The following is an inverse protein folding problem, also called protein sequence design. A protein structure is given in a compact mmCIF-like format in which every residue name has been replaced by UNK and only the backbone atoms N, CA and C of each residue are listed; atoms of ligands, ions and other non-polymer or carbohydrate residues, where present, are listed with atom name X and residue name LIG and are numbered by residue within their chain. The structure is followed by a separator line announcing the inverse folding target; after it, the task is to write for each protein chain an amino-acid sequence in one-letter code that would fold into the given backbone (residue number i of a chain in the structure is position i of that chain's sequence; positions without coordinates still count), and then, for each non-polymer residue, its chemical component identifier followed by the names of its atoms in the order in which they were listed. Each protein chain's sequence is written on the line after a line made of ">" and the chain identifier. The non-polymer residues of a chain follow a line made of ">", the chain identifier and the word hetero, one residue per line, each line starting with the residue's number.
data_IF_355472957359
#
_entry.id   IF_355472957359
#
_cell.length_a   1.000
_cell.length_b   1.000
_cell.length_c   1.000
_cell.angle_alpha   90.00
_cell.angle_beta   90.00
_cell.angle_gamma   90.00
#
_symmetry.space_group_name_H-M   'P 1'
#
loop_
_entity.id
_entity.type
_entity.pdbx_description
1 polymer ?
#
# COMPACT_ATOMS: atom_id res chain seq x y z
N UNK A 1 -23.39 -10.40 0.40
CA UNK A 1 -22.46 -9.72 -0.56
C UNK A 1 -21.33 -10.26 -0.74
N UNK A 2 -20.80 -9.67 -1.95
CA UNK A 2 -19.48 -11.09 -2.76
C UNK A 2 -18.50 -11.38 -2.10
N UNK A 3 -17.63 -12.36 -1.97
CA UNK A 3 -16.23 -12.47 -1.67
C UNK A 3 -15.26 -11.50 -2.55
N UNK A 4 -15.96 -11.56 -3.52
CA UNK A 4 -15.06 -10.89 -4.32
C UNK A 4 -15.36 -9.23 -4.42
N UNK A 5 -16.29 -8.55 -3.93
CA UNK A 5 -15.87 -7.00 -3.13
C UNK A 5 -15.06 -7.07 -1.92
N UNK A 6 -14.98 -7.54 -1.56
CA UNK A 6 -13.66 -8.05 -0.51
C UNK A 6 -12.14 -8.14 -1.08
N UNK A 7 -12.36 -9.19 -1.98
CA UNK A 7 -10.86 -9.15 -2.74
C UNK A 7 -10.54 -7.93 -3.74
N UNK A 8 -11.36 -7.48 -4.23
CA UNK A 8 -11.87 -6.16 -4.72
C UNK A 8 -11.10 -4.57 -3.65
N UNK A 9 -11.90 -4.77 -2.96
CA UNK A 9 -11.26 -3.46 -1.86
C UNK A 9 -10.13 -3.99 -1.30
N UNK A 10 -9.25 -4.92 -1.01
CA UNK A 10 -8.02 -5.60 -0.70
C UNK A 10 -7.30 -5.29 -1.42
N UNK A 11 -7.25 -5.75 -2.90
CA UNK A 11 -6.67 -5.37 -4.35
C UNK A 11 -6.39 -3.91 -4.25
N UNK A 12 -7.45 -2.72 -4.12
CA UNK A 12 -7.60 -1.53 -4.42
C UNK A 12 -6.79 -0.74 -2.91
N UNK A 13 -7.01 -1.39 -2.19
CA UNK A 13 -6.09 -0.78 -0.63
C UNK A 13 -4.33 -1.10 -0.79
N UNK A 14 -4.39 -2.05 -1.47
CA UNK A 14 -2.98 -2.41 -1.46
C UNK A 14 -2.19 -1.51 -2.88
N UNK A 15 -3.37 -1.25 -3.75
CA UNK A 15 -3.09 -0.44 -4.83
C UNK A 15 -2.59 0.57 -4.99
N UNK A 16 -3.34 1.11 -4.04
CA UNK A 16 -3.13 2.93 -3.19
C UNK A 16 -2.23 2.82 -2.44
N UNK A 17 -1.80 1.86 -1.45
CA UNK A 17 -0.82 2.55 -0.98
C UNK A 17 0.36 2.14 -0.94
N UNK A 18 0.65 1.16 -2.79
CA UNK A 18 1.98 1.80 -3.34
C UNK A 18 2.10 2.73 -4.27
N UNK A 19 1.05 3.60 -4.26
CA UNK A 19 0.91 4.85 -5.12
C UNK A 19 1.28 6.34 -4.76
N UNK A 20 1.73 6.65 -3.38
CA UNK A 20 2.14 7.62 -3.32
C UNK A 20 3.47 8.08 -2.98
N UNK A 21 3.99 7.58 -4.24
CA UNK A 21 5.15 8.34 -4.75
C UNK A 21 5.23 9.49 -5.27
N UNK A 22 5.47 10.70 -4.95
CA UNK A 22 6.04 12.02 -5.33
C UNK A 22 7.13 11.88 -6.52
N UNK A 23 6.50 12.83 -7.61
CA UNK A 23 7.23 12.48 -8.73
C UNK A 23 8.89 14.09 -7.86
N UNK A 24 9.53 13.78 -8.81
CA UNK A 24 10.90 14.65 -8.23
C UNK A 24 10.60 16.13 -9.54
N UNK A 25 10.51 17.20 -8.87
CA UNK A 25 10.42 18.07 -9.42
C UNK A 25 11.34 18.89 -9.90
N UNK A 26 12.06 19.97 -11.23
CA UNK A 26 12.88 20.64 -11.58
C UNK A 26 13.29 20.97 -10.41
N UNK A 27 13.22 22.18 -9.37
CA UNK A 27 13.42 22.91 -8.29
C UNK A 27 14.26 22.10 -7.58
N UNK A 28 13.80 20.51 -7.06
CA UNK A 28 14.04 19.68 -6.39
C UNK A 28 15.58 19.22 -6.71
N UNK A 29 15.78 18.53 -7.87
CA UNK A 29 16.81 18.30 -8.84
C UNK A 29 17.66 19.46 -8.48
N UNK A 30 17.48 20.75 -9.27
CA UNK A 30 18.34 21.84 -8.61
C UNK A 30 18.92 22.08 -7.08
N UNK A 31 17.97 21.63 -6.39
CA UNK A 31 18.08 22.12 -4.73
C UNK A 31 19.53 21.22 -4.86
N UNK A 32 19.35 19.62 -5.11
CA UNK A 32 20.42 18.66 -4.87
C UNK A 32 21.65 18.91 -5.37
N UNK A 33 21.83 19.40 -6.90
CA UNK A 33 22.87 19.41 -7.40
C UNK A 33 23.23 20.90 -6.80
N UNK A 34 22.88 21.88 -6.13
CA UNK A 34 23.49 23.47 -5.16
C UNK A 34 24.23 22.90 -3.96
N UNK A 35 23.44 21.76 -3.58
CA UNK A 35 24.08 21.34 -2.01
C UNK A 35 24.94 19.83 -2.44
N UNK A 36 25.20 19.24 -2.94
CA UNK A 36 26.30 18.21 -3.67
C UNK A 36 27.32 18.70 -4.40
N UNK A 37 28.85 18.86 -3.30
CA UNK A 37 30.11 18.88 -4.41
C UNK A 37 30.34 18.26 -5.60
N UNK A 38 30.92 18.30 -6.33
CA UNK A 38 31.20 17.85 -8.01
C UNK A 38 31.52 16.41 -7.56
N UNK A 39 32.42 15.67 -6.70
CA UNK A 39 32.40 14.51 -6.61
C UNK A 39 31.53 14.20 -5.77
N UNK A 40 30.16 14.36 -5.07
CA UNK A 40 29.60 13.47 -4.42
C UNK A 40 28.15 13.45 -5.02
N UNK A 41 28.40 14.46 -6.69
CA UNK A 41 27.19 14.64 -7.28
C UNK A 41 27.70 13.29 -8.34
N UNK A 42 28.95 12.99 -8.92
CA UNK A 42 29.71 11.96 -10.11
C UNK A 42 28.75 10.79 -9.03
N UNK A 43 29.53 10.52 -7.73
CA UNK A 43 28.69 9.47 -6.98
C UNK A 43 27.39 9.07 -6.75
N UNK A 44 26.63 10.61 -6.43
CA UNK A 44 25.10 9.70 -6.95
C UNK A 44 25.06 9.72 -8.62
N UNK A 45 25.13 10.56 -9.17
CA UNK A 45 24.47 10.34 -10.60
C UNK A 45 25.30 9.02 -10.73
N UNK A 46 26.50 8.23 -10.81
CA UNK A 46 27.32 6.80 -10.72
C UNK A 46 26.21 6.17 -9.74
N UNK A 47 25.71 5.98 -8.79
CA UNK A 47 24.61 5.44 -7.99
C UNK A 47 22.99 5.13 -8.42
N UNK A 48 22.95 6.18 -9.22
CA UNK A 48 21.75 6.37 -9.60
C UNK A 48 21.81 5.18 -11.05
N UNK A 49 22.53 5.37 -12.15
CA UNK A 49 23.34 4.69 -13.50
C UNK A 49 23.19 2.81 -13.03
N UNK A 50 23.99 2.66 -11.90
CA UNK A 50 24.62 1.27 -11.67
C UNK A 50 23.30 0.49 -10.79
N UNK A 51 22.61 -0.66 -11.43
CA UNK A 51 21.87 -1.55 -10.57
C UNK A 51 22.55 -2.62 -9.78
N UNK A 52 22.28 -2.44 -8.72
CA UNK A 52 22.32 -3.12 -7.41
C UNK A 52 22.53 -2.30 -6.23
N UNK A 53 22.95 -3.19 -4.92
CA UNK A 53 22.73 -2.73 -3.89
C UNK A 53 24.64 -2.79 -3.85
N UNK A 54 25.27 -2.89 -4.49
CA UNK A 54 26.98 -2.87 -4.30
C UNK A 54 27.38 -1.37 -4.79
N UNK A 55 27.89 -1.10 -3.80
CA UNK A 55 28.59 0.87 -4.22
C UNK A 55 30.28 0.26 -4.43
N UNK A 56 30.44 -0.92 -4.30
CA UNK A 56 31.79 -1.46 -4.22
C UNK A 56 32.91 -0.56 -4.88
N UNK A 57 32.36 0.25 -6.11
CA UNK A 57 33.14 0.58 -7.14
C UNK A 57 32.16 2.04 -7.54
N UNK A 58 31.75 2.73 -6.69
CA UNK A 58 31.15 3.86 -7.43
C UNK A 58 32.21 4.60 -8.23
N UNK A 59 33.62 5.05 -7.58
CA UNK A 59 34.75 5.65 -7.84
C UNK A 59 35.04 5.56 -9.52
N UNK A 60 35.13 4.09 -9.77
CA UNK A 60 35.20 3.90 -11.25
C UNK A 60 33.99 3.81 -12.23
N UNK A 61 32.68 3.99 -11.47
CA UNK A 61 31.35 4.20 -12.31
C UNK A 61 31.84 5.75 -12.22
N UNK A 62 31.91 6.24 -11.57
CA UNK A 62 31.92 8.42 -11.85
C UNK A 62 33.02 8.57 -12.68
N UNK A 63 33.69 7.78 -13.04
CA UNK A 63 34.55 8.24 -13.92
C UNK A 63 34.14 8.01 -15.38
N UNK A 64 33.48 7.20 -15.64
CA UNK A 64 32.54 6.97 -16.79
C UNK A 64 31.42 7.72 -17.00
N UNK A 65 31.20 8.62 -15.96
CA UNK A 65 30.17 9.95 -16.67
C UNK A 65 31.23 10.73 -17.64
N UNK A 66 30.41 11.65 -18.25
CA UNK A 66 30.93 12.63 -19.45
C UNK A 66 31.48 13.76 -18.32
N UNK A 67 32.71 13.75 -18.91
CA UNK A 67 33.83 14.94 -17.47
C UNK A 67 32.99 16.42 -17.95
N UNK A 68 32.02 16.77 -18.99
CA UNK A 68 31.46 18.24 -19.35
C UNK A 68 30.03 18.74 -18.98
N UNK A 69 29.61 17.83 -18.17
CA UNK A 69 27.99 17.80 -17.71
C UNK A 69 28.16 18.38 -16.17
N UNK A 70 27.32 19.62 -16.27
CA UNK A 70 27.10 20.03 -14.70
C UNK A 70 26.39 18.98 -13.88
N UNK A 71 26.03 19.10 -12.65
CA UNK A 71 25.85 17.89 -12.03
C UNK A 71 24.45 18.16 -12.38
N UNK A 72 23.52 19.25 -12.13
CA UNK A 72 22.32 19.33 -12.87
C UNK A 72 21.80 18.53 -13.71
N UNK A 73 22.67 18.49 -14.89
CA UNK A 73 22.44 18.29 -16.20
C UNK A 73 22.57 16.40 -16.24
N UNK A 74 23.48 15.87 -15.07
CA UNK A 74 23.42 14.82 -14.70
C UNK A 74 22.02 14.03 -14.40
N UNK A 75 21.92 14.85 -13.08
CA UNK A 75 20.57 14.11 -12.51
C UNK A 75 18.97 14.01 -13.54
N UNK A 76 19.27 14.96 -14.55
CA UNK A 76 18.18 15.35 -15.13
C UNK A 76 17.99 14.52 -16.33
N UNK A 77 19.19 14.11 -16.76
CA UNK A 77 19.82 13.24 -18.13
C UNK A 77 18.92 12.01 -17.45
N UNK A 78 19.51 11.60 -16.32
CA UNK A 78 19.17 10.67 -15.40
C UNK A 78 17.67 10.63 -15.51
N UNK A 79 17.13 11.12 -14.96
CA UNK A 79 15.53 11.21 -14.86
C UNK A 79 14.81 10.97 -16.31
N UNK A 80 15.45 11.52 -17.67
CA UNK A 80 15.15 11.23 -18.63
C UNK A 80 15.14 10.27 -19.46
N UNK A 81 15.90 9.34 -18.66
CA UNK A 81 16.51 8.34 -19.23
C UNK A 81 14.96 6.98 -19.08
N UNK A 82 14.63 6.59 -20.15
CA UNK A 82 13.71 5.79 -20.02
C UNK A 82 13.29 4.20 -19.41
N UNK A 83 14.85 4.19 -19.15
CA UNK A 83 15.34 2.50 -18.78
C UNK A 83 15.62 3.05 -17.37
N UNK A 84 15.89 3.97 -17.08
CA UNK A 84 16.24 4.30 -15.26
C UNK A 84 15.90 5.72 -14.64
N UNK A 85 15.23 6.31 -15.52
CA UNK A 85 14.65 7.67 -14.56
C UNK A 85 13.08 7.95 -14.58
N UNK A 86 12.36 7.07 -16.11
CA UNK A 86 11.13 7.73 -16.28
C UNK A 86 10.26 6.74 -14.98
N UNK A 87 10.38 5.96 -14.59
CA UNK A 87 9.87 4.80 -13.67
C UNK A 87 9.79 5.18 -12.46
N UNK A 88 11.84 5.69 -12.29
CA UNK A 88 12.55 5.16 -10.90
C UNK A 88 11.95 6.41 -9.97
N UNK A 89 11.14 5.70 -8.78
CA UNK A 89 10.73 6.18 -7.56
C UNK A 89 11.64 6.87 -7.36
N UNK A 90 10.81 8.12 -6.56
CA UNK A 90 11.96 8.67 -5.53
C UNK A 90 12.71 8.38 -4.35
N UNK A 91 12.20 7.12 -4.38
CA UNK A 91 12.71 6.14 -3.23
C UNK A 91 14.02 5.96 -3.68
N UNK A 92 14.67 5.97 -5.13
CA UNK A 92 15.96 5.26 -5.08
C UNK A 92 16.30 6.91 -5.04
N UNK A 93 16.72 8.17 -5.41
CA UNK A 93 17.36 8.90 -5.13
C UNK A 93 17.46 9.17 -3.50
N UNK A 94 16.19 8.83 -3.00
CA UNK A 94 16.50 8.85 -1.65
C UNK A 94 17.24 8.09 -1.18
N UNK A 95 17.34 6.84 -1.16
CA UNK A 95 18.04 5.81 -0.82
C UNK A 95 19.29 5.89 -1.47
N UNK A 96 19.77 6.13 -2.74
CA UNK A 96 21.30 6.70 -3.16
C UNK A 96 21.75 7.64 -2.68
N UNK A 97 21.22 8.88 -2.26
CA UNK A 97 21.78 10.07 -1.01
C UNK A 97 21.88 9.23 -0.08
N UNK A 98 20.96 8.02 0.96
CA UNK A 98 22.08 7.63 2.10
C UNK A 98 22.92 7.30 1.87
N UNK A 99 23.34 6.38 0.99
CA UNK A 99 24.45 5.71 0.33
C UNK A 99 25.63 6.72 0.69
N UNK A 100 25.46 7.39 -0.44
CA UNK A 100 26.89 8.26 -0.55
C UNK A 100 27.14 9.10 0.81
N UNK A 101 25.83 9.09 1.89
CA UNK A 101 26.56 9.67 3.15
C UNK A 101 25.90 11.11 3.59
N UNK A 102 24.72 11.03 2.26
CA UNK A 102 23.82 12.66 1.97
C UNK A 102 22.38 12.39 3.12
N UNK A 103 22.72 11.84 4.06
CA UNK A 103 21.25 11.63 5.00
C UNK A 103 20.56 13.12 5.02
N UNK A 104 21.04 14.17 5.03
CA UNK A 104 20.30 15.34 5.59
C UNK A 104 19.67 16.10 4.00
N UNK A 105 20.36 15.57 3.01
CA UNK A 105 19.88 15.96 1.26
C UNK A 105 18.63 14.74 1.24
N UNK A 106 18.86 13.37 1.59
CA UNK A 106 17.69 12.34 1.54
C UNK A 106 16.85 12.47 1.99
N UNK A 107 16.58 13.57 4.10
CA UNK A 107 16.04 13.80 4.32
C UNK A 107 14.95 14.73 4.15
N UNK A 108 15.82 15.79 3.68
CA UNK A 108 15.09 16.96 3.08
C UNK A 108 14.29 16.67 1.29
N UNK A 109 14.31 15.67 0.94
CA UNK A 109 13.60 15.41 -0.31
C UNK A 109 12.89 15.04 -0.05
N UNK A 110 12.70 13.85 0.83
CA UNK A 110 11.53 12.90 1.07
C UNK A 110 10.53 13.92 1.92
N UNK A 111 10.75 15.15 2.76
CA UNK A 111 10.06 15.14 3.05
C UNK A 111 9.09 16.69 1.89
N UNK A 112 10.20 17.08 0.79
CA UNK A 112 9.99 17.92 -0.03
C UNK A 112 8.89 17.28 -0.56
N UNK A 113 8.73 16.01 -1.11
CA UNK A 113 8.23 15.34 -1.67
C UNK A 113 6.87 14.97 -1.42
N UNK A 114 6.79 14.77 0.14
CA UNK A 114 5.46 14.39 0.76
C UNK A 114 4.60 15.98 1.25
N UNK A 115 5.61 17.06 1.12
CA UNK A 115 4.82 18.04 1.10
C UNK A 115 4.07 18.17 -0.39
N UNK A 116 4.97 18.33 -1.82
CA UNK A 116 4.03 18.52 -2.79
C UNK A 116 3.04 17.84 -2.98
N UNK A 117 2.88 16.30 -2.50
CA UNK A 117 1.59 15.68 -2.68
C UNK A 117 0.88 16.26 -1.62
N UNK A 118 0.89 16.56 -0.46
CA UNK A 118 -0.61 17.35 0.07
C UNK A 118 -0.34 18.19 -0.31
N UNK A 119 0.14 18.93 -1.25
CA UNK A 119 -0.55 20.34 -1.43
C UNK A 119 -1.22 19.68 -3.19
N UNK A 120 -0.95 18.78 -3.49
CA UNK A 120 -1.76 18.85 -5.06
C UNK A 120 -3.07 17.99 -4.66
N UNK A 121 -3.19 17.24 -3.12
CA UNK A 121 -4.79 16.68 -2.58
C UNK A 121 -5.29 17.64 -1.97
N UNK A 122 -4.69 18.97 -1.35
CA UNK A 122 -6.09 20.12 -1.48
C UNK A 122 -6.01 20.81 -2.45
N UNK A 123 -5.50 20.87 -3.45
CA UNK A 123 -5.81 21.55 -4.40
C UNK A 123 -6.84 20.61 -5.44
N UNK A 124 -7.21 19.68 -5.34
CA UNK A 124 -8.11 18.76 -5.96
C UNK A 124 -9.36 19.09 -5.51
N UNK A 125 -10.08 19.30 -6.20
CA UNK A 125 -11.73 19.80 -5.44
C UNK A 125 -13.08 18.96 -5.30
N UNK A 126 -12.72 17.54 -5.62
CA UNK A 126 -13.01 16.12 -5.75
C UNK A 126 -12.52 15.30 -4.23
N UNK A 127 -12.67 15.42 -3.58
CA UNK A 127 -13.52 15.14 -2.23
C UNK A 127 -13.34 15.71 -0.85
N UNK A 128 -13.79 16.88 -0.63
CA UNK A 128 -14.13 17.46 0.34
C UNK A 128 -15.58 16.76 0.89
N UNK A 129 -15.61 15.48 1.23
CA UNK A 129 -15.93 14.28 2.38
C UNK A 129 -15.28 13.83 3.03
N UNK A 130 -14.08 14.17 3.93
CA UNK A 130 -14.04 12.42 4.75
C UNK A 130 -12.73 13.35 5.41
N UNK A 131 -12.49 13.75 6.55
CA UNK A 131 -11.57 14.23 7.70
C UNK A 131 -10.68 12.64 7.16
N UNK A 132 -9.16 13.49 6.72
CA UNK A 132 -8.01 12.62 7.14
C UNK A 132 -7.18 14.21 7.13
N UNK A 133 -7.31 14.24 8.32
CA UNK A 133 -6.19 15.17 9.15
C UNK A 133 -5.01 14.43 9.36
N UNK A 134 -4.16 14.44 8.16
CA UNK A 134 -2.84 14.41 8.36
C UNK A 134 -1.73 15.08 8.95
N UNK A 135 -2.20 15.47 10.45
CA UNK A 135 -1.15 16.58 11.05
C UNK A 135 0.01 16.21 11.54
N UNK A 136 0.95 15.85 10.66
CA UNK A 136 2.67 15.31 10.49
C UNK A 136 3.47 16.59 11.54
N UNK A 137 3.10 16.16 12.87
CA UNK A 137 4.11 16.83 13.69
C UNK A 137 5.29 15.93 13.80
N UNK A 138 6.54 16.18 13.18
CA UNK A 138 7.54 15.86 12.88
C UNK A 138 8.35 16.66 14.02
N UNK A 139 8.47 17.42 14.56
CA UNK A 139 9.36 17.52 15.83
C UNK A 139 9.94 16.62 16.19
N UNK A 140 11.43 16.47 16.22
CA UNK A 140 12.54 16.70 16.98
C UNK A 140 13.83 16.41 16.28
N UNK A 141 14.52 17.40 16.44
CA UNK A 141 16.20 17.39 15.61
C UNK A 141 17.35 16.82 16.51
N UNK A 142 17.14 16.20 17.54
CA UNK A 142 18.07 15.11 18.35
C UNK A 142 18.01 13.82 18.59
N UNK A 143 16.77 13.16 18.11
CA UNK A 143 16.91 12.04 18.23
C UNK A 143 17.75 10.79 16.77
N UNK A 144 17.66 11.56 15.87
CA UNK A 144 17.20 10.75 14.51
C UNK A 144 18.80 10.19 14.32
N UNK A 145 20.07 10.86 14.77
CA UNK A 145 21.41 10.30 14.49
C UNK A 145 21.59 8.56 15.26
N UNK A 146 20.75 8.39 16.22
CA UNK A 146 21.09 6.80 16.76
C UNK A 146 20.46 5.74 16.03
N UNK A 147 18.95 6.20 15.43
CA UNK A 147 17.62 5.49 14.66
C UNK A 147 18.45 4.96 13.13
N UNK A 148 19.52 5.24 12.92
CA UNK A 148 19.29 5.15 11.38
C UNK A 148 20.53 4.27 10.92
N UNK A 149 20.88 3.40 12.12
CA UNK A 149 21.92 2.41 11.58
C UNK A 149 21.54 0.90 11.81
N UNK A 150 20.38 0.68 12.78
CA UNK A 150 19.67 -0.49 13.23
C UNK A 150 18.22 -0.76 12.39
N UNK A 151 17.49 0.38 11.91
CA UNK A 151 16.11 0.35 11.88
C UNK A 151 16.22 -0.21 10.16
N UNK A 152 17.32 -0.53 9.48
CA UNK A 152 16.33 -0.99 8.19
C UNK A 152 16.70 -2.66 7.70
N UNK A 153 17.16 -3.02 8.67
CA UNK A 153 16.80 -4.42 9.29
C UNK A 153 15.03 -4.43 9.79
N UNK A 154 15.23 -4.00 10.64
CA UNK A 154 14.07 -4.11 11.83
C UNK A 154 12.93 -3.68 11.32
N UNK A 155 13.15 -2.23 10.66
CA UNK A 155 11.61 -1.95 9.65
C UNK A 155 11.25 -2.20 8.67
N UNK A 156 11.75 -3.34 8.29
CA UNK A 156 11.67 -4.20 6.84
C UNK A 156 10.69 -5.34 7.38
N UNK A 157 11.37 -6.01 8.68
CA UNK A 157 10.58 -6.77 9.49
C UNK A 157 9.46 -6.52 10.11
N UNK A 158 9.50 -5.50 10.84
CA UNK A 158 8.04 -4.77 11.45
C UNK A 158 6.90 -5.09 10.63
N UNK A 159 7.32 -3.91 9.50
CA UNK A 159 6.14 -3.37 8.24
C UNK A 159 5.44 -5.04 7.59
N UNK A 160 6.64 -5.78 7.20
CA UNK A 160 5.84 -6.87 7.00
C UNK A 160 5.45 -7.92 8.33
N UNK A 161 5.97 -7.78 9.36
CA UNK A 161 4.82 -8.16 10.65
C UNK A 161 3.55 -7.82 10.70
N UNK A 162 3.62 -7.02 10.44
CA UNK A 162 2.20 -5.76 10.74
C UNK A 162 1.23 -6.23 9.22
N UNK A 163 1.80 -6.35 8.11
CA UNK A 163 1.03 -6.32 6.76
C UNK A 163 0.58 -8.08 7.48
N UNK A 164 1.40 -8.85 7.80
CA UNK A 164 1.06 -10.60 8.09
C UNK A 164 0.14 -10.41 9.13
N UNK A 165 0.35 -9.91 10.14
CA UNK A 165 -0.83 -9.49 11.04
C UNK A 165 -2.55 -9.12 10.26
N UNK A 166 -2.55 -7.84 9.48
CA UNK A 166 -3.53 -7.42 9.25
C UNK A 166 -4.13 -8.69 8.05
N UNK A 167 -3.72 -9.15 7.11
CA UNK A 167 -4.24 -10.32 6.55
C UNK A 167 -4.69 -11.25 7.23
N UNK A 168 -3.53 -11.85 7.72
CA UNK A 168 -4.22 -12.89 9.25
C UNK A 168 -5.62 -13.01 9.94
N UNK A 169 -5.77 -11.46 10.26
CA UNK A 169 -7.08 -10.85 11.17
C UNK A 169 -8.32 -10.93 9.71
N UNK A 170 -7.95 -10.60 8.60
CA UNK A 170 -8.76 -10.50 7.54
C UNK A 170 -9.14 -11.92 7.29
N UNK A 171 -8.37 -12.72 7.11
CA UNK A 171 -8.66 -14.40 7.25
C UNK A 171 -9.85 -15.04 7.92
N UNK A 172 -9.13 -14.50 9.36
CA UNK A 172 -10.30 -15.27 10.30
C UNK A 172 -11.09 -14.60 10.12
N UNK A 173 -11.68 -13.05 10.48
CA UNK A 173 -13.20 -12.46 10.19
C UNK A 173 -13.78 -13.20 9.09
N UNK A 174 -13.09 -13.36 7.93
CA UNK A 174 -13.74 -14.20 6.43
C UNK A 174 -14.12 -15.66 6.92
N UNK A 175 -13.22 -16.01 7.65
CA UNK A 175 -13.51 -17.69 7.78
C UNK A 175 -14.82 -17.82 9.19
N UNK A 176 -14.86 -16.52 10.21
CA UNK A 176 -16.05 -16.96 11.27
C UNK A 176 -17.43 -16.55 10.30
N UNK A 177 -17.34 -15.59 9.52
CA UNK A 177 -18.55 -15.29 8.53
C UNK A 177 -19.05 -16.16 7.58
N UNK A 178 -17.88 -16.65 7.49
CA UNK A 178 -18.33 -18.27 6.03
C UNK A 178 -19.17 -19.31 6.94
N UNK A 179 -18.54 -19.51 8.59
CA UNK A 179 -19.23 -20.80 9.34
C UNK A 179 -20.26 -19.91 9.95
N UNK A 180 -20.57 -19.06 10.14
CA UNK A 180 -21.78 -17.83 10.52
C UNK A 180 -22.87 -18.25 9.51
N UNK A 181 -22.75 -17.89 8.36
CA UNK A 181 -23.63 -18.06 6.90
C UNK A 181 -23.86 -19.92 7.16
N UNK A 182 -22.89 -20.10 7.08
CA UNK A 182 -23.36 -21.85 7.18
C UNK A 182 -24.37 -22.56 8.38
N UNK A 183 -24.21 -22.00 9.03
CA UNK A 183 -25.04 -22.03 10.28
C UNK A 183 -26.12 -21.83 9.98
N UNK A 184 -26.13 -20.22 10.18
CA UNK A 184 -27.31 -19.77 9.51
C UNK A 184 -28.38 -20.87 8.46
N UNK A 185 -27.83 -20.80 7.30
CA UNK A 185 -27.93 -21.89 6.36
C UNK A 185 -28.62 -23.13 7.00
N UNK A 186 -27.82 -24.00 7.59
CA UNK A 186 -28.28 -25.25 8.04
C UNK A 186 -29.10 -25.03 8.97
N UNK A 187 -29.50 -24.22 9.52
CA UNK A 187 -30.98 -23.94 10.68
C UNK A 187 -31.62 -23.69 10.01
N UNK A 188 -31.80 -22.44 9.02
CA UNK A 188 -32.81 -22.27 8.04
C UNK A 188 -33.29 -23.62 7.23
N UNK A 189 -32.55 -24.46 6.75
CA UNK A 189 -33.23 -26.08 6.38
C UNK A 189 -33.73 -26.91 7.04
N UNK A 190 -33.46 -26.64 8.68
CA UNK A 190 -34.12 -28.12 9.88
C UNK A 190 -34.90 -27.05 10.03
N UNK A 191 -35.41 -25.54 9.92
CA UNK A 191 -36.46 -24.95 10.42
C UNK A 191 -37.56 -25.42 9.03
N UNK A 192 -37.04 -25.17 8.16
CA UNK A 192 -38.07 -25.56 6.78
C UNK A 192 -38.45 -26.70 6.76
N UNK A 193 -37.94 -27.67 7.09
CA UNK A 193 -38.45 -28.86 7.36
C UNK A 193 -39.67 -29.57 7.65
N UNK A 194 -39.19 -28.37 9.41
CA UNK A 194 -40.15 -28.23 10.63
C UNK A 194 -41.81 -28.41 9.73
N UNK A 195 -41.53 -27.28 9.59
CA UNK A 195 -42.91 -26.06 9.08
C UNK A 195 -43.42 -27.34 7.84
N UNK A 196 -42.55 -27.78 7.02
CA UNK A 196 -43.45 -28.87 6.39
C UNK A 196 -44.46 -30.33 7.11
N UNK A 197 -43.32 -30.75 7.86
CA UNK A 197 -44.13 -31.88 8.63
C UNK A 197 -45.78 -30.96 9.74
N UNK A 198 -45.39 -30.36 9.94
CA UNK A 198 -46.57 -29.36 10.86
C UNK A 198 -47.84 -29.57 9.78
N UNK A 199 -47.36 -28.96 8.49
CA UNK A 199 -48.89 -28.85 7.33
C UNK A 199 -48.89 -30.16 7.04
N UNK A 200 -48.28 -30.99 6.95
CA UNK A 200 -48.67 -32.21 6.47
C UNK A 200 -49.43 -33.16 7.30
N UNK A 201 -49.51 -32.72 8.68
CA UNK A 201 -50.27 -33.27 10.04
C UNK A 201 -51.54 -32.98 10.17
N UNK A 202 -51.65 -31.15 9.66
CA UNK A 202 -52.99 -30.59 10.25
C UNK A 202 -53.57 -30.74 8.72
N UNK A 203 -53.14 -31.11 7.38
CA UNK A 203 -54.43 -31.51 6.42
C UNK A 203 -54.45 -33.00 6.57
N UNK A 204 -53.73 -33.75 7.11
CA UNK A 204 -53.90 -35.16 7.85
C UNK A 204 -55.29 -35.47 8.47
N UNK A 205 -55.46 -34.23 9.86
CA UNK A 205 -56.34 -34.05 10.63
C UNK A 205 -57.77 -33.16 10.00
N UNK A 206 -57.52 -32.51 8.89
CA UNK A 206 -58.80 -31.53 8.18
C UNK A 206 -59.79 -33.34 7.18
N UNK A 207 -58.81 -34.15 6.72
CA UNK A 207 -59.36 -35.52 5.99
C UNK A 207 -60.17 -36.07 6.74
N UNK A 208 -59.36 -36.42 8.20
CA UNK A 208 -60.45 -37.43 8.98
C UNK A 208 -61.70 -37.40 9.13
N UNK A 209 -62.34 -36.43 9.80
CA UNK A 209 -63.58 -36.37 10.09
C UNK A 209 -64.73 -36.83 8.74
N UNK A 210 -63.88 -35.74 7.67
CA UNK A 210 -64.79 -36.35 6.05
C UNK A 210 -64.96 -37.83 5.38
N UNK A 211 -63.95 -38.52 5.92
CA UNK A 211 -63.94 -40.03 5.60
C UNK A 211 -65.35 -40.87 6.37
N UNK A 212 -65.74 -40.62 7.72
CA UNK A 212 -66.53 -40.68 8.30
C UNK A 212 -67.80 -40.45 8.05
N UNK A 213 -68.07 -39.76 6.86
CA UNK A 213 -69.43 -39.48 6.69
C UNK A 213 -69.84 -40.09 5.32
N UNK A 214 -69.06 -40.66 4.64
CA UNK A 214 -68.96 -41.77 3.16
C UNK A 214 -69.56 -42.62 3.64
N UNK A 215 -69.42 -43.25 4.71
CA UNK A 215 -69.79 -44.77 4.59
C UNK A 215 -71.43 -45.04 5.77
N UNK A 216 -71.93 -43.94 5.55
CA UNK A 216 -73.39 -43.58 5.95
C UNK A 216 -74.40 -43.51 5.07
N UNK A 217 -74.31 -43.75 3.70
CA UNK A 217 -75.53 -43.81 2.93
C UNK A 217 -75.30 -45.82 2.12
N UNK A 218 -76.16 -46.05 2.63
CA UNK A 218 -76.68 -47.25 2.33
C UNK A 218 -78.26 -47.14 2.84
#
# INVERSE_FOLDING_TARGET
>A
MSRLLFWLINQLIISIMVKAEGEITFPMYQYLANHLSENECNKLAAALHFHGYKLNNLHEAAALLPDNVNCLGLLLHWDKTPEQGKTASSEIVVHRLNQIGKKDLAKWLQKSLFQEFQQELEETPQLADKDVSFKSEFQTKSDITEWMEENDLKDNIMTISIVILIVGVSIAVVATLDRLIHICKKNQIVANKRIDLIEESNTLSEVSPLLQLQDTKV
#
